data_IF_066162061471
#
_entry.id   IF_066162061471
#
_cell.length_a   1.000
_cell.length_b   1.000
_cell.length_c   1.000
_cell.angle_alpha   90.00
_cell.angle_beta   90.00
_cell.angle_gamma   90.00
#
_symmetry.space_group_name_H-M   'P 1'
#
loop_
_entity.id
_entity.type
_entity.pdbx_description
1 polymer ?
#
# COMPACT_ATOMS: atom_id res chain seq x y z
N UNK A 1 -14.57 52.81 39.29
CA UNK A 1 -15.20 53.58 38.99
C UNK A 1 -14.44 54.88 38.23
N UNK A 2 -14.72 55.41 36.82
CA UNK A 2 -14.36 55.86 36.16
C UNK A 2 -13.59 57.58 35.86
N UNK A 3 -13.22 57.52 34.70
CA UNK A 3 -13.01 58.71 34.32
C UNK A 3 -12.52 58.73 32.69
N UNK A 4 -12.90 58.50 31.58
CA UNK A 4 -12.88 59.12 29.92
C UNK A 4 -13.86 60.01 29.80
N UNK A 5 -13.92 61.38 28.57
CA UNK A 5 -13.20 60.85 27.46
C UNK A 5 -12.81 62.33 26.78
N UNK A 6 -12.14 61.97 25.46
CA UNK A 6 -12.16 63.58 25.28
C UNK A 6 -12.66 62.87 23.71
N UNK A 7 -13.72 63.31 22.79
CA UNK A 7 -14.17 63.34 21.49
C UNK A 7 -13.54 64.62 20.71
N UNK A 8 -13.75 65.14 19.53
CA UNK A 8 -14.15 64.03 18.11
C UNK A 8 -13.69 65.22 17.43
N UNK A 9 -14.38 64.29 15.84
CA UNK A 9 -14.58 64.98 14.81
C UNK A 9 -14.86 64.16 13.45
N UNK A 10 -16.59 63.70 13.24
CA UNK A 10 -16.51 63.16 11.45
C UNK A 10 -16.31 64.05 10.59
N UNK A 11 -16.53 63.80 9.16
CA UNK A 11 -17.48 64.61 7.99
C UNK A 11 -17.13 63.37 7.26
N UNK A 12 -18.73 63.56 6.59
CA UNK A 12 -19.53 62.49 6.16
C UNK A 12 -19.53 62.96 4.83
N UNK A 13 -20.70 62.30 3.67
CA UNK A 13 -21.52 62.87 2.30
C UNK A 13 -21.34 63.25 1.47
N UNK A 14 -21.50 62.57 0.11
CA UNK A 14 -23.02 62.00 -0.40
C UNK A 14 -22.80 61.83 -2.02
N UNK A 15 -23.18 60.51 -2.30
CA UNK A 15 -24.65 61.18 -4.02
C UNK A 15 -23.38 60.56 -5.40
N UNK A 16 -24.41 60.33 -6.25
CA UNK A 16 -25.46 59.48 -6.41
C UNK A 16 -25.90 58.65 -7.32
N UNK A 17 -27.32 58.48 -7.36
CA UNK A 17 -27.71 57.34 -8.27
C UNK A 17 -27.68 57.42 -9.55
N UNK A 18 -27.97 56.84 -10.96
CA UNK A 18 -29.28 56.64 -11.38
C UNK A 18 -29.94 55.66 -12.25
N UNK A 19 -31.07 55.68 -12.48
CA UNK A 19 -32.23 54.54 -12.72
C UNK A 19 -33.02 54.91 -14.21
N UNK A 20 -33.80 54.25 -14.89
CA UNK A 20 -33.49 53.17 -15.34
C UNK A 20 -33.75 52.52 -16.59
N UNK A 21 -34.25 51.69 -17.07
CA UNK A 21 -35.96 51.25 -17.73
C UNK A 21 -35.78 49.67 -18.27
N UNK A 22 -36.93 49.00 -18.12
CA UNK A 22 -37.68 47.80 -19.27
C UNK A 22 -38.12 48.20 -20.20
N UNK A 23 -38.37 47.06 -21.13
CA UNK A 23 -39.63 47.40 -21.78
C UNK A 23 -40.05 45.25 -22.23
N UNK A 24 -41.23 44.83 -21.80
CA UNK A 24 -41.68 43.60 -21.66
C UNK A 24 -42.37 42.93 -22.45
N UNK A 25 -42.60 41.26 -22.20
CA UNK A 25 -43.63 40.43 -21.80
C UNK A 25 -44.79 40.37 -23.27
N UNK A 26 -45.79 39.48 -23.05
CA UNK A 26 -46.17 38.55 -22.63
C UNK A 26 -45.84 36.56 -23.30
N UNK A 27 -46.80 36.30 -22.83
CA UNK A 27 -46.54 35.08 -22.70
C UNK A 27 -47.29 33.32 -23.80
N UNK A 28 -46.73 32.09 -23.94
CA UNK A 28 -47.21 31.01 -24.27
C UNK A 28 -47.00 29.92 -23.40
N UNK A 29 -48.03 29.43 -22.87
CA UNK A 29 -48.09 28.37 -21.92
C UNK A 29 -48.45 27.15 -22.57
N UNK A 30 -47.64 25.83 -22.47
CA UNK A 30 -48.70 24.68 -23.04
C UNK A 30 -47.39 23.56 -22.09
N UNK A 31 -48.15 22.62 -21.18
CA UNK A 31 -47.99 22.06 -20.72
C UNK A 31 -46.84 20.74 -20.97
N UNK A 32 -46.27 19.99 -20.23
CA UNK A 32 -45.91 18.57 -20.11
C UNK A 32 -44.97 17.81 -21.01
N UNK A 33 -43.87 17.20 -20.76
CA UNK A 33 -43.82 16.01 -20.39
C UNK A 33 -42.54 15.66 -20.15
N UNK A 34 -42.62 14.20 -19.15
CA UNK A 34 -41.09 13.99 -18.53
C UNK A 34 -39.87 13.50 -19.72
N UNK A 35 -38.59 13.75 -19.20
CA UNK A 35 -37.63 13.48 -19.43
C UNK A 35 -36.48 13.84 -19.27
N UNK A 36 -35.79 13.21 -18.30
CA UNK A 36 -34.30 13.28 -17.81
C UNK A 36 -33.41 13.92 -18.66
N UNK A 37 -32.57 14.83 -19.49
CA UNK A 37 -31.84 15.76 -19.79
C UNK A 37 -30.47 14.65 -18.75
N UNK A 38 -29.36 14.22 -20.16
CA UNK A 38 -28.11 14.17 -19.39
C UNK A 38 -27.62 15.48 -19.54
N UNK A 39 -26.73 15.82 -18.64
CA UNK A 39 -25.72 17.19 -18.58
C UNK A 39 -24.62 16.10 -18.98
N UNK A 40 -24.13 16.43 -20.50
CA UNK A 40 -22.66 16.15 -20.66
C UNK A 40 -21.44 17.13 -20.29
N UNK A 41 -20.80 16.73 -19.47
CA UNK A 41 -19.04 17.17 -19.69
C UNK A 41 -18.65 18.39 -18.98
N UNK A 42 -18.33 18.67 -17.75
CA UNK A 42 -17.66 19.57 -17.50
C UNK A 42 -16.07 18.52 -17.36
N UNK A 43 -15.10 18.97 -18.28
CA UNK A 43 -14.11 18.44 -18.17
C UNK A 43 -13.18 18.30 -17.02
N UNK A 44 -13.18 17.23 -15.93
CA UNK A 44 -11.99 17.72 -14.53
C UNK A 44 -11.02 16.62 -15.32
N UNK A 45 -9.83 16.45 -14.80
CA UNK A 45 -8.63 16.08 -14.13
C UNK A 45 -8.43 15.01 -13.82
N UNK A 46 -9.67 13.96 -14.50
CA UNK A 46 -9.87 12.58 -13.80
C UNK A 46 -8.40 11.86 -13.23
N UNK A 47 -8.53 11.87 -12.25
CA UNK A 47 -7.77 9.94 -11.45
C UNK A 47 -7.28 9.45 -12.49
N UNK A 48 -6.29 8.78 -13.00
CA UNK A 48 -5.95 7.80 -13.90
C UNK A 48 -6.24 6.48 -13.37
N UNK A 49 -7.05 5.22 -13.72
CA UNK A 49 -7.28 4.12 -12.99
C UNK A 49 -8.36 4.33 -11.88
N UNK A 50 -9.02 3.26 -11.03
CA UNK A 50 -9.97 2.93 -10.94
C UNK A 50 -10.09 1.71 -9.39
N UNK A 51 -11.15 2.02 -8.44
CA UNK A 51 -10.73 1.25 -7.14
C UNK A 51 -12.73 1.27 -6.87
N UNK A 52 -12.85 -0.18 -7.35
CA UNK A 52 -14.07 -0.52 -7.02
C UNK A 52 -14.39 -1.83 -5.73
N UNK A 53 -14.88 -1.43 -4.58
CA UNK A 53 -15.22 -2.26 -3.73
C UNK A 53 -16.57 -3.50 -3.81
N UNK A 54 -16.85 -4.47 -3.63
CA UNK A 54 -17.71 -5.33 -3.85
C UNK A 54 -18.10 -5.63 -2.37
N UNK A 55 -19.09 -5.68 -1.99
CA UNK A 55 -19.59 -5.80 -0.75
C UNK A 55 -20.04 -7.51 -0.26
N UNK A 56 -19.22 -7.89 0.35
CA UNK A 56 -19.11 -8.95 1.21
C UNK A 56 -20.25 -9.26 2.26
N UNK A 57 -21.33 -10.27 1.91
CA UNK A 57 -22.25 -10.68 3.09
C UNK A 57 -22.00 -11.55 3.84
N UNK A 58 -22.76 -11.28 5.06
CA UNK A 58 -22.82 -13.01 5.37
C UNK A 58 -24.20 -14.00 5.11
N UNK A 59 -23.82 -14.90 4.87
CA UNK A 59 -25.05 -15.76 4.14
C UNK A 59 -26.25 -15.37 5.16
N UNK A 60 -27.32 -15.59 4.57
CA UNK A 60 -28.85 -15.47 5.33
C UNK A 60 -29.03 -13.90 5.12
N UNK A 61 -28.04 -12.87 4.87
CA UNK A 61 -28.55 -11.28 4.89
C UNK A 61 -29.40 -10.89 4.31
N UNK A 62 -30.71 -10.59 4.25
CA UNK A 62 -31.53 -9.38 3.31
C UNK A 62 -31.07 -8.44 2.80
N UNK A 63 -31.45 -8.50 1.25
CA UNK A 63 -30.68 -7.54 0.50
C UNK A 63 -31.50 -6.07 0.78
N UNK A 64 -30.41 -4.65 0.52
CA UNK A 64 -30.85 -3.09 0.61
C UNK A 64 -30.68 -3.01 -1.00
N UNK A 65 -31.81 -1.64 -1.59
CA UNK A 65 -31.91 -1.11 -2.50
C UNK A 65 -30.31 -0.58 -2.98
N UNK A 66 -29.58 -0.58 -3.65
CA UNK A 66 -28.34 0.08 -3.83
C UNK A 66 -26.70 -0.55 -3.88
N UNK A 67 -27.24 -1.73 -3.38
CA UNK A 67 -25.69 -2.63 -3.00
C UNK A 67 -25.41 -3.22 -4.54
N UNK A 68 -24.07 -3.03 -5.05
CA UNK A 68 -23.63 -3.77 -5.74
C UNK A 68 -23.20 -4.74 -5.60
N UNK A 69 -23.69 -5.94 -5.61
CA UNK A 69 -23.47 -7.62 -4.66
C UNK A 69 -22.25 -8.16 -5.72
N UNK A 70 -21.92 -8.36 -5.01
CA UNK A 70 -21.02 -10.29 -5.47
C UNK A 70 -22.94 -11.19 -4.71
N UNK A 71 -23.33 -12.00 -5.59
CA UNK A 71 -24.09 -12.48 -5.62
C UNK A 71 -24.32 -13.56 -4.43
N UNK A 72 -25.44 -14.22 -4.21
CA UNK A 72 -25.90 -14.96 -3.07
C UNK A 72 -24.76 -16.13 -2.89
N UNK A 73 -24.13 -16.76 -1.88
CA UNK A 73 -23.63 -18.06 -1.90
C UNK A 73 -23.85 -19.05 -2.23
N UNK A 74 -22.70 -20.04 -2.97
CA UNK A 74 -23.21 -21.24 -3.29
C UNK A 74 -22.10 -21.65 -2.48
N UNK A 75 -22.57 -22.97 -2.13
CA UNK A 75 -21.82 -24.02 -1.54
C UNK A 75 -20.56 -24.64 -2.52
N UNK A 76 -19.27 -24.90 -1.91
CA UNK A 76 -18.21 -25.05 -2.76
C UNK A 76 -17.76 -26.69 -2.30
N UNK A 77 -17.47 -27.13 -3.54
CA UNK A 77 -16.80 -28.52 -3.09
C UNK A 77 -15.93 -29.23 -2.36
N UNK A 78 -15.25 -28.07 -1.97
CA UNK A 78 -14.07 -28.06 -0.63
C UNK A 78 -14.19 -27.82 1.01
N UNK A 79 -16.29 -27.80 0.82
CA UNK A 79 -16.64 -27.20 2.60
C UNK A 79 -16.74 -26.28 2.54
N UNK A 80 -16.36 -25.58 1.78
CA UNK A 80 -16.41 -23.85 2.04
C UNK A 80 -17.47 -23.42 1.37
N UNK A 81 -18.13 -22.03 1.77
CA UNK A 81 -18.57 -21.30 0.30
C UNK A 81 -17.76 -20.50 -0.63
N UNK A 82 -18.86 -20.01 -1.75
CA UNK A 82 -18.06 -19.21 -3.02
C UNK A 82 -19.19 -17.89 -3.10
N UNK A 83 -18.50 -17.22 -3.95
CA UNK A 83 -19.53 -15.98 -4.47
C UNK A 83 -18.63 -15.74 -5.90
N UNK A 84 -19.59 -15.30 -6.73
CA UNK A 84 -18.71 -15.27 -8.28
C UNK A 84 -19.27 -14.22 -8.98
N UNK A 85 -18.89 -12.95 -9.24
CA UNK A 85 -18.68 -11.72 -10.11
C UNK A 85 -18.34 -12.02 -11.34
N UNK A 86 -19.16 -12.05 -12.45
CA UNK A 86 -19.04 -12.44 -13.99
C UNK A 86 -19.23 -11.07 -14.71
N UNK A 87 -19.68 -9.91 -14.10
CA UNK A 87 -19.08 -8.29 -15.00
C UNK A 87 -19.08 -7.75 -14.12
N UNK A 88 -17.34 -7.72 -14.15
CA UNK A 88 -17.20 -6.33 -13.31
C UNK A 88 -16.53 -6.08 -14.05
N UNK A 89 -15.85 -4.30 -14.21
CA UNK A 89 -15.01 -3.60 -14.92
C UNK A 89 -13.27 -4.55 -14.78
N UNK A 90 -12.78 -3.87 -15.54
CA UNK A 90 -11.51 -4.65 -15.85
C UNK A 90 -10.50 -4.18 -14.41
N UNK A 91 -9.85 -5.14 -13.80
CA UNK A 91 -9.07 -4.70 -12.74
C UNK A 91 -7.43 -5.51 -13.02
N UNK A 92 -6.90 -5.35 -12.27
CA UNK A 92 -5.67 -5.98 -12.48
C UNK A 92 -5.01 -6.50 -11.14
N UNK A 93 -5.42 -5.62 -9.90
CA UNK A 93 -5.29 -6.48 -8.05
C UNK A 93 -6.40 -6.55 -8.09
N UNK A 94 -6.29 -7.73 -6.69
CA UNK A 94 -8.09 -7.84 -6.23
C UNK A 94 -6.88 -7.71 -4.68
N UNK A 95 -7.85 -6.86 -3.45
CA UNK A 95 -7.81 -7.04 -2.19
C UNK A 95 -9.04 -7.42 -1.10
N UNK A 96 -9.20 -7.53 -0.23
CA UNK A 96 -10.11 -7.56 0.75
C UNK A 96 -9.95 -6.32 1.80
N UNK A 97 -10.73 -5.81 2.41
CA UNK A 97 -10.81 -4.94 3.43
C UNK A 97 -11.95 -5.11 4.89
N UNK A 98 -11.89 -4.91 5.99
CA UNK A 98 -12.74 -4.70 6.98
C UNK A 98 -12.69 -3.68 8.18
N UNK A 99 -13.98 -3.39 8.62
CA UNK A 99 -13.93 -2.59 9.20
C UNK A 99 -13.04 -2.01 10.35
N UNK A 100 -12.96 -3.37 10.88
CA UNK A 100 -12.33 -3.46 12.32
C UNK A 100 -10.63 -3.98 12.12
N UNK A 101 -9.62 -3.25 11.85
CA UNK A 101 -8.18 -3.96 11.65
C UNK A 101 -7.93 -5.37 12.72
N UNK A 102 -8.83 -5.58 13.82
CA UNK A 102 -7.84 -6.10 14.54
C UNK A 102 -8.85 -8.02 14.52
N UNK A 103 -10.00 -7.88 14.03
CA UNK A 103 -10.93 -8.52 12.97
C UNK A 103 -10.59 -9.58 11.92
N UNK A 104 -9.35 -9.79 12.02
CA UNK A 104 -8.92 -10.94 10.85
C UNK A 104 -10.18 -11.91 10.41
N UNK A 105 -10.50 -12.14 9.16
CA UNK A 105 -11.20 -13.07 9.05
C UNK A 105 -10.80 -14.68 9.15
N UNK A 106 -11.82 -15.42 9.86
CA UNK A 106 -11.77 -16.68 10.18
C UNK A 106 -11.43 -17.65 8.61
N UNK A 107 -10.63 -18.31 9.22
CA UNK A 107 -10.32 -19.32 8.11
C UNK A 107 -9.57 -18.67 6.73
N UNK A 108 -9.30 -19.53 5.52
CA UNK A 108 -8.36 -19.03 4.22
C UNK A 108 -9.36 -18.49 3.34
N UNK A 109 -9.02 -17.06 3.11
CA UNK A 109 -9.94 -16.42 1.31
C UNK A 109 -9.21 -16.95 0.63
N UNK A 110 -9.83 -17.62 -0.33
CA UNK A 110 -9.53 -17.12 -1.73
C UNK A 110 -9.84 -16.84 -2.66
N UNK A 111 -9.54 -17.00 -3.74
CA UNK A 111 -10.35 -16.17 -5.00
C UNK A 111 -9.90 -16.70 -6.26
N UNK A 112 -10.09 -16.82 -7.34
CA UNK A 112 -10.22 -17.03 -8.83
C UNK A 112 -10.32 -16.02 -9.40
N UNK A 113 -9.71 -15.34 -10.63
CA UNK A 113 -9.63 -14.56 -11.54
C UNK A 113 -10.02 -15.25 -12.47
N UNK A 114 -10.65 -14.34 -13.69
CA UNK A 114 -11.03 -14.55 -15.04
C UNK A 114 -9.84 -13.79 -15.90
N UNK A 115 -8.72 -14.23 -16.68
CA UNK A 115 -8.11 -13.22 -17.33
C UNK A 115 -8.44 -12.62 -18.88
N UNK A 116 -8.21 -11.55 -19.13
CA UNK A 116 -8.43 -10.79 -20.02
C UNK A 116 -7.96 -11.06 -21.37
N UNK A 117 -7.33 -11.87 -21.32
CA UNK A 117 -6.15 -12.24 -22.62
C UNK A 117 -6.84 -13.49 -22.66
N UNK A 118 -6.64 -14.55 -21.93
CA UNK A 118 -6.89 -15.96 -22.21
C UNK A 118 -8.35 -16.72 -21.64
N UNK A 119 -9.29 -15.43 -21.32
CA UNK A 119 -10.70 -15.79 -20.70
C UNK A 119 -10.87 -17.09 -19.95
N UNK A 120 -9.60 -17.24 -19.65
CA UNK A 120 -9.63 -18.62 -18.74
C UNK A 120 -10.00 -17.98 -16.93
N UNK A 121 -10.00 -18.99 -16.24
CA UNK A 121 -9.94 -19.01 -14.92
C UNK A 121 -8.96 -19.23 -14.38
N UNK A 122 -8.15 -18.29 -13.73
CA UNK A 122 -7.08 -19.04 -12.60
C UNK A 122 -7.48 -20.04 -11.66
N UNK A 123 -5.95 -20.96 -11.15
CA UNK A 123 -6.05 -21.79 -10.12
C UNK A 123 -6.72 -21.29 -8.72
N UNK A 124 -7.29 -21.36 -7.86
CA UNK A 124 -7.66 -20.77 -6.14
C UNK A 124 -6.04 -20.48 -5.79
N UNK A 125 -6.38 -18.76 -5.48
CA UNK A 125 -5.06 -18.30 -4.53
C UNK A 125 -5.51 -17.69 -3.51
N UNK A 126 -4.57 -17.79 -2.38
CA UNK A 126 -4.79 -17.69 -1.03
C UNK A 126 -4.88 -15.63 -0.72
N UNK A 127 -5.90 -14.71 -0.21
CA UNK A 127 -5.18 -14.02 0.22
C UNK A 127 -5.25 -13.61 1.47
N UNK A 128 -3.60 -13.62 1.65
CA UNK A 128 -3.07 -13.23 3.43
C UNK A 128 -3.77 -12.31 4.04
N UNK A 129 -4.41 -12.42 5.10
CA UNK A 129 -4.66 -11.46 6.24
C UNK A 129 -3.28 -9.85 6.27
N UNK A 130 -3.26 -8.98 5.93
CA UNK A 130 -1.99 -7.97 6.09
C UNK A 130 -2.72 -7.23 6.96
N UNK A 131 -2.92 -7.52 8.56
CA UNK A 131 -2.62 -6.53 9.88
C UNK A 131 -1.18 -6.11 10.20
N UNK A 132 -0.38 -6.30 9.56
CA UNK A 132 1.22 -6.60 10.34
C UNK A 132 1.89 -5.36 9.63
N UNK A 133 1.54 -4.61 8.24
CA UNK A 133 1.48 -3.61 7.90
C UNK A 133 0.55 -2.68 8.43
N UNK A 134 0.69 -1.56 9.27
CA UNK A 134 -0.07 -0.56 9.51
C UNK A 134 0.33 0.74 10.18
N UNK A 135 -0.05 1.71 9.61
CA UNK A 135 -0.05 2.64 10.63
C UNK A 135 0.05 2.80 12.52
N UNK A 136 1.81 3.01 12.87
CA UNK A 136 1.73 3.41 14.25
C UNK A 136 0.35 3.34 15.11
N UNK A 137 0.49 3.58 16.43
CA UNK A 137 -0.55 3.85 17.40
C UNK A 137 -0.39 5.47 17.66
N UNK A 138 -0.82 6.23 16.94
CA UNK A 138 -0.56 8.00 17.07
C UNK A 138 -0.16 8.33 15.63
N UNK A 139 0.25 7.41 14.61
CA UNK A 139 -0.18 8.23 13.09
C UNK A 139 -1.58 8.21 12.47
N UNK A 140 -2.19 9.31 12.53
CA UNK A 140 -3.19 9.19 12.39
C UNK A 140 -3.91 8.88 11.15
N UNK A 141 -4.83 8.50 10.57
CA UNK A 141 -5.26 7.70 9.54
C UNK A 141 -5.43 8.98 8.61
N UNK A 142 -5.14 8.74 7.20
CA UNK A 142 -5.99 9.55 6.49
C UNK A 142 -6.75 10.84 6.98
N UNK A 143 -7.08 12.08 6.75
CA UNK A 143 -7.48 13.20 7.34
C UNK A 143 -9.19 12.36 6.92
N UNK A 144 -10.07 12.38 7.75
CA UNK A 144 -11.54 12.49 7.57
C UNK A 144 -11.78 10.57 7.37
N UNK A 145 -11.26 9.56 7.22
CA UNK A 145 -10.91 8.24 6.97
C UNK A 145 -10.70 7.14 8.49
N UNK A 146 -10.89 6.42 8.18
CA UNK A 146 -10.86 5.14 9.53
C UNK A 146 -9.64 4.01 8.50
N UNK A 147 -8.32 3.95 9.30
CA UNK A 147 -7.60 2.49 8.98
C UNK A 147 -8.75 1.43 8.82
N UNK A 148 -8.05 0.90 8.07
CA UNK A 148 -9.43 -0.46 7.77
C UNK A 148 -8.55 -1.81 7.69
N UNK A 149 -9.10 -3.06 8.48
CA UNK A 149 -8.10 -4.51 7.62
C UNK A 149 -8.43 -4.72 6.92
N UNK A 150 -7.03 -4.89 6.16
CA UNK A 150 -6.71 -5.16 4.61
C UNK A 150 -6.13 -6.53 4.86
N UNK A 151 -6.39 -7.35 3.18
CA UNK A 151 -5.60 -8.75 2.97
C UNK A 151 -4.26 -8.01 2.43
N UNK A 152 -3.44 -8.89 1.97
CA UNK A 152 -1.89 -8.89 0.84
C UNK A 152 -3.08 -7.95 -0.49
N UNK A 153 -2.00 -6.94 -0.82
CA UNK A 153 -2.80 -7.04 -2.25
C UNK A 153 -2.29 -8.02 -2.86
N UNK A 154 -3.35 -8.41 -4.26
CA UNK A 154 -2.55 -9.11 -4.81
C UNK A 154 -3.02 -8.87 -6.59
N UNK A 155 -1.67 -8.94 -7.23
CA UNK A 155 -1.54 -9.18 -8.60
C UNK A 155 -2.26 -10.21 -9.18
N UNK A 156 -3.00 -9.85 -10.00
CA UNK A 156 -3.90 -11.05 -11.00
C UNK A 156 -3.31 -10.59 -13.02
N UNK A 157 -3.16 -9.57 -13.14
CA UNK A 157 -2.72 -8.98 -14.40
C UNK A 157 -4.45 -8.61 -14.94
N UNK A 158 -4.45 -8.27 -16.17
CA UNK A 158 -5.89 -7.23 -16.81
C UNK A 158 -6.60 -9.05 -16.41
N UNK A 159 -7.79 -9.03 -15.76
CA UNK A 159 -9.09 -9.59 -15.08
C UNK A 159 -10.10 -9.03 -15.42
N UNK A 160 -11.05 -10.05 -16.00
CA UNK A 160 -12.54 -9.36 -15.73
C UNK A 160 -13.46 -9.87 -15.06
N UNK A 161 -13.52 -10.68 -14.44
CA UNK A 161 -14.36 -11.73 -13.07
C UNK A 161 -13.83 -12.06 -12.46
N UNK A 162 -14.43 -12.20 -11.17
CA UNK A 162 -13.44 -12.62 -9.95
C UNK A 162 -14.56 -13.86 -9.30
N UNK A 163 -14.18 -14.47 -8.24
CA UNK A 163 -14.51 -15.69 -7.58
C UNK A 163 -13.99 -15.14 -6.31
N UNK A 164 -14.88 -15.48 -5.18
CA UNK A 164 -14.29 -15.32 -3.54
C UNK A 164 -14.67 -16.80 -3.03
N UNK A 165 -14.05 -17.46 -2.45
CA UNK A 165 -14.35 -18.60 -1.07
C UNK A 165 -13.95 -18.28 0.17
N UNK A 166 -14.68 -18.78 1.17
CA UNK A 166 -13.89 -19.32 2.42
C UNK A 166 -14.31 -20.44 2.43
N UNK A 167 -12.40 -20.87 2.73
CA UNK A 167 -12.33 -22.68 3.28
C UNK A 167 -12.00 -22.63 4.63
N UNK A 168 -12.42 -23.22 5.30
CA UNK A 168 -12.29 -23.27 6.57
C UNK A 168 -11.05 -23.85 7.23
N UNK A 169 -10.29 -23.56 8.48
CA UNK A 169 -9.23 -23.99 8.50
C UNK A 169 -8.78 -25.49 9.14
N UNK A 170 -8.53 -26.33 9.24
CA UNK A 170 -7.87 -27.75 9.13
C UNK A 170 -9.00 -28.66 10.48
N UNK A 171 -8.72 -27.21 11.42
CA UNK A 171 -9.00 -27.52 12.80
C UNK A 171 -10.75 -27.09 12.75
N UNK A 172 -11.14 -26.17 12.28
CA UNK A 172 -12.64 -25.72 12.14
C UNK A 172 -13.27 -26.55 11.15
N UNK A 173 -12.74 -27.54 10.52
CA UNK A 173 -13.45 -27.95 9.54
C UNK A 173 -13.53 -29.79 10.07
N UNK A 174 -13.05 -30.07 10.91
CA UNK A 174 -12.98 -31.52 11.78
C UNK A 174 -13.65 -30.68 13.04
N UNK A 175 -14.22 -29.74 13.41
CA UNK A 175 -14.70 -29.40 14.66
C UNK A 175 -16.26 -29.42 14.11
N UNK A 176 -16.21 -28.52 12.79
CA UNK A 176 -17.93 -28.72 11.99
C UNK A 176 -18.07 -30.52 11.37
N UNK A 177 -17.53 -31.53 11.38
CA UNK A 177 -17.32 -32.25 11.20
C UNK A 177 -18.12 -33.06 12.10
N UNK A 178 -17.30 -33.38 13.05
CA UNK A 178 -17.87 -33.83 14.17
C UNK A 178 -19.13 -33.20 15.15
N UNK A 179 -19.45 -32.11 14.91
CA UNK A 179 -20.42 -31.29 14.88
C UNK A 179 -22.10 -32.06 13.84
N UNK A 180 -21.33 -32.33 13.35
CA UNK A 180 -22.33 -32.73 11.86
C UNK A 180 -22.94 -34.22 12.63
N UNK A 181 -21.64 -35.05 12.96
CA UNK A 181 -22.18 -36.35 13.15
C UNK A 181 -22.88 -36.52 14.66
N UNK A 182 -22.95 -35.22 15.71
CA UNK A 182 -23.43 -34.65 17.08
C UNK A 182 -25.00 -34.91 17.16
N UNK A 183 -25.26 -36.06 17.47
CA UNK A 183 -26.73 -36.86 17.79
C UNK A 183 -27.65 -35.40 18.68
N UNK A 184 -26.76 -34.59 19.21
CA UNK A 184 -28.02 -33.68 19.86
C UNK A 184 -28.25 -32.49 19.44
N UNK A 185 -29.60 -31.62 18.63
CA UNK A 185 -30.14 -30.60 18.23
C UNK A 185 -29.12 -29.23 18.83
N UNK A 186 -29.01 -29.78 19.94
CA UNK A 186 -28.28 -28.18 21.29
C UNK A 186 -26.58 -27.81 20.93
N UNK A 187 -26.42 -29.21 20.74
CA UNK A 187 -24.55 -29.28 20.21
C UNK A 187 -24.34 -29.06 18.82
N UNK A 188 -25.38 -29.62 17.90
CA UNK A 188 -25.43 -29.01 16.36
C UNK A 188 -25.55 -27.46 16.74
N UNK A 189 -26.43 -26.77 17.13
CA UNK A 189 -26.84 -25.40 17.28
C UNK A 189 -25.17 -24.51 17.39
N UNK A 190 -25.04 -25.20 18.57
CA UNK A 190 -23.31 -24.02 19.57
C UNK A 190 -22.78 -24.46 18.39
N UNK A 191 -22.18 -25.56 17.70
CA UNK A 191 -21.40 -26.08 17.05
C UNK A 191 -21.25 -25.21 15.43
N UNK A 192 -23.04 -25.05 14.59
CA UNK A 192 -23.04 -24.11 14.24
C UNK A 192 -22.62 -22.90 14.04
N UNK A 193 -22.44 -22.35 15.04
CA UNK A 193 -22.23 -20.72 15.38
C UNK A 193 -20.87 -20.69 15.30
N UNK A 194 -19.78 -22.21 15.31
CA UNK A 194 -18.20 -21.84 15.21
C UNK A 194 -17.98 -22.49 13.82
N UNK A 195 -19.19 -23.01 13.26
CA UNK A 195 -18.09 -23.93 11.71
C UNK A 195 -18.97 -22.65 10.94
N UNK A 196 -19.73 -21.72 11.34
CA UNK A 196 -20.31 -20.91 10.21
C UNK A 196 -19.15 -19.52 10.28
N UNK A 197 -18.26 -19.83 9.36
CA UNK A 197 -17.08 -18.85 8.98
C UNK A 197 -17.33 -17.56 8.70
N UNK A 198 -17.85 -16.69 9.55
CA UNK A 198 -18.82 -15.06 10.12
C UNK A 198 -17.82 -14.30 9.26
N UNK A 199 -18.04 -13.47 8.00
CA UNK A 199 -17.19 -12.56 7.88
C UNK A 199 -16.83 -11.32 8.47
N UNK A 200 -15.97 -10.80 8.69
CA UNK A 200 -15.57 -9.29 9.77
C UNK A 200 -16.23 -8.55 9.07
N UNK A 201 -16.83 -7.49 10.11
CA UNK A 201 -17.75 -6.20 9.50
C UNK A 201 -16.72 -5.79 8.74
N UNK A 202 -18.36 -5.61 7.07
CA UNK A 202 -17.64 -4.29 6.30
C UNK A 202 -16.87 -5.06 5.38
N UNK A 203 -16.60 -6.55 5.57
CA UNK A 203 -15.96 -7.39 4.44
C UNK A 203 -16.53 -6.73 3.22
N UNK A 204 -15.58 -6.13 2.42
CA UNK A 204 -15.51 -6.46 0.65
C UNK A 204 -14.54 -6.24 0.18
N UNK A 205 -14.67 -7.06 -1.01
CA UNK A 205 -13.17 -7.31 -2.07
C UNK A 205 -13.02 -5.65 -2.63
N UNK A 206 -11.66 -5.57 -2.83
CA UNK A 206 -11.08 -4.45 -3.13
C UNK A 206 -10.83 -4.64 -4.60
N UNK A 207 -11.09 -4.42 -5.94
CA UNK A 207 -11.18 -4.03 -7.15
C UNK A 207 -10.08 -3.27 -8.13
N UNK A 208 -9.17 -3.31 -8.38
CA UNK A 208 -8.39 -1.94 -8.39
C UNK A 208 -7.66 -2.28 -10.00
N UNK A 209 -7.75 -1.02 -10.15
CA UNK A 209 -7.36 -0.82 -12.15
C UNK A 209 -6.21 0.21 -11.68
N UNK A 210 -4.90 -0.57 -11.79
CA UNK A 210 -4.12 0.70 -11.66
C UNK A 210 -3.74 2.18 -12.37
N UNK A 211 -4.36 2.18 -13.77
CA UNK A 211 -4.65 3.52 -14.07
C UNK A 211 -3.48 3.09 -15.63
N UNK A 212 -3.60 4.27 -16.43
CA UNK A 212 -2.50 4.83 -17.57
C UNK A 212 -1.05 5.30 -16.17
N UNK A 213 -0.10 5.37 -16.79
CA UNK A 213 0.97 6.47 -16.18
C UNK A 213 0.59 7.88 -16.60
N UNK A 214 0.42 8.75 -16.02
CA UNK A 214 0.19 10.09 -16.44
C UNK A 214 1.44 10.63 -17.53
N UNK A 215 0.46 11.08 -18.59
CA UNK A 215 0.80 11.18 -19.78
C UNK A 215 0.92 9.93 -20.86
N UNK A 216 0.38 8.68 -20.76
CA UNK A 216 -0.08 7.78 -21.93
C UNK A 216 -1.30 7.47 -22.42
N UNK A 217 -1.32 8.69 -22.83
CA UNK A 217 -2.79 9.42 -23.59
C UNK A 217 -3.08 8.66 -24.80
N UNK A 218 -2.64 7.24 -25.20
CA UNK A 218 -2.74 6.60 -26.62
C UNK A 218 -4.03 5.80 -26.24
N UNK A 219 -5.00 5.81 -27.44
CA UNK A 219 -5.88 4.12 -27.55
C UNK A 219 -5.37 2.66 -27.99
N UNK A 220 -5.65 1.98 -27.50
CA UNK A 220 -5.11 0.50 -27.45
C UNK A 220 -5.83 -0.02 -28.86
N UNK A 221 -4.74 0.14 -29.73
CA UNK A 221 -4.73 0.05 -31.41
C UNK A 221 -3.38 -0.07 -32.11
N UNK A 222 -2.42 0.91 -31.47
CA UNK A 222 -1.35 1.28 -32.05
C UNK A 222 -0.04 0.37 -31.24
N UNK A 223 0.38 -0.59 -31.61
CA UNK A 223 1.82 -0.45 -30.79
C UNK A 223 3.02 0.59 -30.76
N UNK A 224 2.28 1.28 -30.15
CA UNK A 224 3.03 2.71 -29.43
C UNK A 224 4.29 1.96 -28.70
N UNK A 225 5.62 2.25 -29.28
CA UNK A 225 6.63 2.03 -28.89
C UNK A 225 6.55 2.52 -27.00
N UNK A 226 6.46 1.78 -26.33
CA UNK A 226 6.47 2.18 -24.53
C UNK A 226 7.97 3.02 -24.68
N UNK A 227 7.32 4.14 -23.86
CA UNK A 227 8.70 4.57 -23.75
C UNK A 227 9.21 4.03 -22.06
N UNK A 228 10.27 3.74 -22.25
CA UNK A 228 11.21 3.89 -21.07
C UNK A 228 10.80 4.12 -20.02
N UNK A 229 10.17 3.78 -18.91
CA UNK A 229 9.83 5.42 -17.61
C UNK A 229 11.42 5.49 -17.82
N UNK A 230 12.56 4.98 -17.48
CA UNK A 230 13.50 5.69 -16.54
C UNK A 230 14.09 7.19 -17.99
N UNK A 231 13.41 6.77 -18.86
CA UNK A 231 13.83 8.07 -19.75
C UNK A 231 13.31 9.35 -20.09
N UNK A 232 12.52 9.51 -18.54
CA UNK A 232 11.62 10.43 -18.49
C UNK A 232 12.80 11.26 -17.85
N UNK A 233 12.94 12.74 -17.49
CA UNK A 233 13.55 13.60 -16.36
C UNK A 233 13.19 13.52 -15.36
N UNK A 234 13.74 13.17 -14.45
CA UNK A 234 13.74 13.03 -12.67
C UNK A 234 12.93 11.83 -12.75
N UNK A 235 12.65 10.73 -13.90
CA UNK A 235 11.90 9.56 -13.34
C UNK A 235 13.04 8.60 -12.69
N UNK A 236 13.89 8.75 -12.59
CA UNK A 236 15.22 7.79 -12.60
C UNK A 236 16.53 8.81 -11.69
N UNK A 237 16.98 8.22 -10.55
CA UNK A 237 18.11 8.91 -9.67
C UNK A 237 19.12 7.52 -10.03
N UNK A 238 20.09 7.90 -10.91
CA UNK A 238 21.17 7.48 -11.27
C UNK A 238 22.08 6.98 -10.41
N UNK A 239 22.63 5.75 -10.64
CA UNK A 239 23.71 5.04 -9.66
C UNK A 239 24.59 6.19 -9.38
N UNK A 240 25.18 5.59 -8.21
CA UNK A 240 26.73 6.82 -8.20
C UNK A 240 27.47 5.58 -7.70
N UNK A 241 29.06 6.16 -7.85
CA UNK A 241 29.86 5.69 -7.40
C UNK A 241 30.07 5.69 -5.55
N UNK A 242 30.62 5.41 -5.04
CA UNK A 242 31.12 5.74 -3.69
C UNK A 242 31.57 6.74 -2.95
N UNK A 243 32.44 6.91 -3.79
CA UNK A 243 32.57 8.79 -3.72
C UNK A 243 31.98 9.59 -3.94
N UNK A 244 30.98 9.54 -5.28
CA UNK A 244 30.41 10.78 -5.42
C UNK A 244 29.05 10.50 -4.63
N UNK A 245 28.55 9.34 -4.02
CA UNK A 245 27.88 9.14 -3.31
C UNK A 245 28.41 9.50 -1.50
N UNK A 246 29.14 9.20 -1.22
CA UNK A 246 30.20 10.32 -0.30
C UNK A 246 29.66 11.67 -0.28
N UNK A 247 30.42 12.48 -1.26
CA UNK A 247 30.58 13.78 -1.66
C UNK A 247 29.08 14.15 -1.63
N UNK A 248 28.11 13.85 -1.94
CA UNK A 248 26.21 14.20 -1.91
C UNK A 248 25.70 13.58 -0.57
N UNK A 249 25.95 13.01 -0.03
CA UNK A 249 25.52 12.61 1.46
C UNK A 249 26.32 12.84 2.89
N UNK A 250 27.63 13.00 2.63
CA UNK A 250 28.83 12.58 3.85
C UNK A 250 28.94 14.20 4.74
N UNK A 251 28.22 15.12 3.91
CA UNK A 251 28.71 15.94 4.58
C UNK A 251 27.40 16.39 6.12
N UNK A 252 26.06 16.03 5.98
CA UNK A 252 25.34 15.94 6.42
C UNK A 252 25.45 14.95 8.22
N UNK A 253 26.19 14.29 7.82
CA UNK A 253 26.60 13.05 8.97
C UNK A 253 27.83 13.54 9.87
N UNK A 254 28.02 14.61 10.02
CA UNK A 254 29.25 15.40 10.20
C UNK A 254 28.93 16.33 11.20
N UNK A 255 27.89 16.44 11.74
CA UNK A 255 27.87 17.43 13.29
C UNK A 255 28.66 17.50 14.37
N UNK A 256 29.90 17.97 14.20
CA UNK A 256 30.89 18.39 14.94
C UNK A 256 32.39 18.35 14.62
N UNK A 257 32.61 19.62 14.72
CA UNK A 257 33.99 20.17 14.16
C UNK A 257 35.65 19.30 13.73
N UNK A 258 36.52 20.27 13.23
CA UNK A 258 36.88 20.01 11.73
C UNK A 258 38.21 19.01 11.54
N UNK A 259 38.18 18.41 10.49
CA UNK A 259 38.87 18.23 9.25
C UNK A 259 38.72 17.64 8.25
N UNK A 260 38.81 19.01 7.03
CA UNK A 260 38.14 18.27 5.60
C UNK A 260 38.54 17.09 5.05
N UNK A 261 39.79 16.75 4.91
CA UNK A 261 40.09 15.73 4.00
C UNK A 261 40.22 14.54 4.97
N UNK A 262 40.25 14.32 6.18
CA UNK A 262 40.77 12.99 6.38
C UNK A 262 39.40 11.96 6.39
N UNK A 263 38.63 12.81 7.17
CA UNK A 263 37.06 12.41 7.53
C UNK A 263 36.12 11.75 6.31
N UNK A 264 36.61 11.93 5.27
CA UNK A 264 35.88 11.66 3.63
C UNK A 264 36.14 10.45 3.56
N UNK A 265 37.56 9.81 3.87
CA UNK A 265 37.53 8.28 3.42
C UNK A 265 36.87 7.76 4.45
N UNK A 266 36.84 8.21 5.89
CA UNK A 266 36.18 7.28 6.98
C UNK A 266 34.47 6.94 6.74
N UNK A 267 33.89 7.95 5.79
CA UNK A 267 32.34 8.02 5.76
C UNK A 267 32.09 6.25 5.22
N UNK A 268 31.52 5.30 6.13
CA UNK A 268 30.90 3.89 5.76
C UNK A 268 30.05 3.83 4.88
N UNK A 269 29.38 5.12 3.74
CA UNK A 269 28.59 4.78 2.58
C UNK A 269 28.85 3.88 1.91
N UNK A 270 27.28 3.14 1.75
CA UNK A 270 27.12 2.23 0.23
C UNK A 270 27.14 3.06 -0.97
N UNK A 271 27.36 2.36 -2.21
CA UNK A 271 27.19 3.44 -3.41
C UNK A 271 25.70 3.33 -3.60
N UNK A 272 25.15 4.67 -4.15
CA UNK A 272 23.65 4.90 -4.13
C UNK A 272 23.39 3.67 -5.33
N UNK A 273 22.37 3.29 -5.36
CA UNK A 273 21.52 2.25 -6.62
C UNK A 273 20.94 2.84 -7.33
N UNK A 274 20.59 2.60 -8.47
CA UNK A 274 19.81 3.00 -9.51
C UNK A 274 18.67 2.89 -8.74
N UNK A 275 17.27 4.50 -8.75
CA UNK A 275 16.45 3.88 -8.14
C UNK A 275 15.23 4.75 -9.31
N UNK A 276 14.49 4.14 -9.16
CA UNK A 276 13.41 4.34 -10.39
C UNK A 276 12.29 5.45 -9.10
N UNK A 277 12.45 6.83 -9.34
CA UNK A 277 11.35 7.40 -8.67
C UNK A 277 10.06 7.25 -8.60
N UNK A 278 9.32 7.77 -7.94
CA UNK A 278 7.62 8.10 -7.51
C UNK A 278 7.27 8.23 -9.02
N UNK A 279 8.08 9.81 -10.06
CA UNK A 279 7.47 9.90 -11.32
C UNK A 279 8.40 9.31 -12.50
N UNK A 280 9.16 8.18 -11.77
CA UNK A 280 9.55 7.20 -12.74
C UNK A 280 8.52 5.87 -13.04
N UNK A 281 7.53 5.69 -11.89
CA UNK A 281 6.92 4.52 -12.03
C UNK A 281 5.35 4.82 -12.07
N UNK A 282 5.22 5.95 -11.96
CA UNK A 282 3.67 7.07 -12.82
C UNK A 282 3.12 7.36 -11.39
N UNK A 283 3.85 7.59 -10.22
CA UNK A 283 2.94 7.85 -9.22
C UNK A 283 1.90 8.67 -9.57
N UNK A 284 0.78 8.09 -8.91
CA UNK A 284 -0.30 9.94 -8.87
C UNK A 284 -0.32 10.27 -7.41
N UNK A 285 0.61 11.67 -7.38
CA UNK A 285 0.57 12.26 -5.96
C UNK A 285 -0.53 12.55 -5.23
N UNK A 286 -1.79 12.95 -6.10
CA UNK A 286 -3.18 13.43 -5.47
C UNK A 286 -3.94 12.36 -5.08
N UNK A 287 -3.29 10.78 -4.61
CA UNK A 287 -3.83 9.87 -3.90
C UNK A 287 -3.70 10.00 -2.54
N UNK A 288 -1.96 10.19 -2.56
CA UNK A 288 -1.45 10.39 -0.72
C UNK A 288 -1.89 11.70 0.29
N UNK A 289 -1.73 11.90 1.07
CA UNK A 289 -1.44 12.79 1.60
C UNK A 289 -0.41 14.17 1.57
N UNK A 290 -0.69 15.05 1.46
CA UNK A 290 0.04 16.37 1.41
C UNK A 290 1.20 16.37 1.95
N UNK A 291 1.30 16.04 3.67
CA UNK A 291 2.69 16.52 4.13
C UNK A 291 2.84 14.33 4.78
N UNK A 292 4.54 14.77 5.13
CA UNK A 292 5.48 14.11 5.17
C UNK A 292 5.68 13.99 7.17
N UNK A 293 5.67 12.46 6.92
CA UNK A 293 6.15 11.85 8.14
C UNK A 293 7.96 11.90 8.11
N UNK A 294 8.27 12.47 9.25
CA UNK A 294 10.10 12.38 9.70
C UNK A 294 10.19 11.77 10.75
N UNK A 295 11.43 10.46 10.83
CA UNK A 295 12.10 10.34 12.07
C UNK A 295 13.45 10.92 12.14
N UNK A 296 13.91 10.81 13.10
CA UNK A 296 15.67 11.74 13.65
C UNK A 296 16.52 11.13 12.46
N UNK A 297 16.37 9.80 12.38
CA UNK A 297 17.29 9.06 11.40
C UNK A 297 17.20 7.54 10.73
N UNK A 298 17.80 6.87 9.99
CA UNK A 298 17.54 5.47 9.47
C UNK A 298 18.17 4.61 10.52
N UNK A 299 17.75 3.90 11.38
CA UNK A 299 18.06 2.84 12.44
C UNK A 299 18.25 1.40 11.91
N UNK A 300 17.39 1.03 11.30
CA UNK A 300 17.25 -0.03 10.69
C UNK A 300 16.73 -0.41 9.15
N UNK A 301 16.98 -1.19 8.39
CA UNK A 301 15.84 -1.97 7.42
C UNK A 301 15.19 -2.76 7.55
N UNK A 302 13.85 -2.95 7.41
CA UNK A 302 13.16 -3.94 7.67
C UNK A 302 12.67 -4.43 6.84
N UNK A 303 13.00 -5.66 6.05
CA UNK A 303 12.49 -6.41 4.74
C UNK A 303 11.15 -7.61 5.35
N UNK A 304 10.35 -6.78 3.69
CA UNK A 304 9.10 -7.54 3.56
C UNK A 304 8.95 -8.46 2.02
N UNK A 305 8.26 -9.48 2.06
CA UNK A 305 7.57 -9.45 0.65
C UNK A 305 6.21 -8.67 0.61
N UNK A 306 5.57 -8.75 -1.11
CA UNK A 306 4.42 -7.86 -1.47
C UNK A 306 3.34 -9.22 -0.81
N UNK A 307 3.42 -10.39 -0.85
CA UNK A 307 2.98 -11.57 -0.72
C UNK A 307 2.25 -12.08 -1.96
N UNK A 308 2.36 -11.30 -3.04
CA UNK A 308 2.03 -11.59 -4.41
C UNK A 308 2.57 -12.87 -4.96
N UNK A 309 2.32 -12.86 -6.18
CA UNK A 309 2.64 -13.60 -7.36
C UNK A 309 4.01 -13.15 -7.82
N UNK A 310 5.00 -14.30 -8.02
CA UNK A 310 6.45 -13.98 -8.87
C UNK A 310 6.20 -14.19 -10.26
N UNK A 311 4.79 -14.55 -10.48
CA UNK A 311 4.83 -14.80 -12.23
C UNK A 311 4.17 -13.35 -12.92
N UNK A 312 5.15 -12.32 -12.49
CA UNK A 312 4.52 -11.03 -13.42
C UNK A 312 5.95 -10.63 -14.46
N UNK A 313 5.69 -10.04 -15.32
CA UNK A 313 6.81 -9.65 -16.21
C UNK A 313 7.39 -8.24 -15.30
N UNK A 314 8.44 -8.47 -15.52
CA UNK A 314 9.20 -6.83 -15.33
C UNK A 314 9.28 -5.08 -15.68
N UNK A 315 8.55 -5.98 -16.63
CA UNK A 315 7.60 -3.94 -17.05
C UNK A 315 6.15 -3.73 -16.67
N UNK A 316 5.50 -4.59 -15.81
CA UNK A 316 4.47 -5.10 -15.36
C UNK A 316 4.29 -4.10 -13.93
N UNK A 317 5.65 -4.10 -13.42
CA UNK A 317 6.20 -3.40 -11.80
C UNK A 317 5.82 -2.14 -11.90
N UNK A 318 5.71 -0.78 -12.34
CA UNK A 318 4.78 0.18 -12.36
C UNK A 318 3.58 0.03 -11.92
N UNK A 319 3.02 -1.15 -12.94
CA UNK A 319 2.00 -0.99 -12.79
C UNK A 319 1.20 -2.25 -11.68
N UNK A 320 1.88 -2.76 -11.01
CA UNK A 320 1.57 -3.49 -10.00
C UNK A 320 1.79 -2.60 -8.48
N UNK A 321 3.04 -1.58 -8.64
CA UNK A 321 3.14 -0.42 -7.21
C UNK A 321 2.14 0.26 -7.62
N UNK A 322 1.25 1.35 -8.46
CA UNK A 322 0.07 1.24 -8.50
C UNK A 322 -0.78 1.49 -8.39
N UNK A 323 -0.82 -0.28 -8.42
CA UNK A 323 -2.00 -0.94 -7.74
C UNK A 323 -1.93 -1.00 -6.00
N UNK A 324 -0.60 -1.60 -5.33
CA UNK A 324 -0.86 -1.64 -4.64
C UNK A 324 -0.58 -0.30 -3.53
N UNK A 325 0.05 0.99 -4.02
CA UNK A 325 -0.44 2.24 -3.58
C UNK A 325 -2.30 2.85 -3.80
N UNK A 326 -2.38 2.51 -4.82
CA UNK A 326 -3.96 2.83 -4.59
C UNK A 326 -4.62 2.22 -3.39
N UNK A 327 -4.32 0.85 -3.64
CA UNK A 327 -4.72 -0.13 -2.81
C UNK A 327 -5.07 0.19 -1.29
N UNK A 328 -3.21 0.74 -0.57
CA UNK A 328 -3.05 0.92 0.73
C UNK A 328 -4.18 2.46 0.69
N UNK A 329 -4.18 3.78 -0.03
CA UNK A 329 -5.07 4.82 0.25
C UNK A 329 -6.18 4.77 -0.19
N UNK A 330 -6.77 4.44 -1.43
CA UNK A 330 -8.02 4.26 -1.02
C UNK A 330 -9.17 3.08 -0.77
N UNK A 331 -8.51 1.77 -0.46
CA UNK A 331 -9.18 0.82 0.14
C UNK A 331 -9.03 0.60 1.62
N UNK A 332 -7.64 0.82 2.03
CA UNK A 332 -7.14 0.57 3.79
C UNK A 332 -7.07 2.00 4.25
N UNK A 333 -6.95 2.92 3.61
CA UNK A 333 -7.24 4.17 4.29
C UNK A 333 -6.23 4.78 4.92
N UNK A 334 -5.00 4.69 4.70
CA UNK A 334 -3.70 4.93 4.79
C UNK A 334 -3.07 6.16 4.06
N UNK A 335 -2.64 6.73 4.39
CA UNK A 335 -2.02 8.18 3.90
C UNK A 335 -1.13 8.34 2.77
N UNK A 336 -0.13 7.45 2.53
CA UNK A 336 0.55 6.61 1.19
C UNK A 336 0.84 5.15 1.50
N UNK A 337 1.21 4.88 0.37
CA UNK A 337 2.25 3.10 0.30
C UNK A 337 3.08 2.99 1.72
N UNK A 338 2.32 2.08 1.87
CA UNK A 338 3.37 1.78 3.57
C UNK A 338 4.72 1.58 3.70
N UNK A 339 5.87 1.01 2.58
CA UNK A 339 6.94 0.80 1.97
C UNK A 339 7.71 2.04 1.63
N UNK A 340 9.00 2.21 2.04
CA UNK A 340 9.83 3.19 1.89
C UNK A 340 10.32 2.70 0.51
N UNK A 341 10.57 1.30 0.07
CA UNK A 341 11.12 1.27 -1.21
C UNK A 341 10.52 -0.31 -1.31
N UNK A 342 10.39 -0.29 -2.93
CA UNK A 342 10.36 -1.66 -3.62
C UNK A 342 11.40 -2.14 -4.07
N UNK A 343 11.84 -3.66 -4.70
CA UNK A 343 12.83 -4.08 -5.04
C UNK A 343 12.06 -5.24 -5.75
N UNK A 344 12.67 -5.19 -7.50
CA UNK A 344 11.50 -6.75 -7.96
C UNK A 344 12.45 -7.68 -7.98
N UNK A 345 12.07 -8.59 -8.67
CA UNK A 345 12.77 -9.96 -9.17
C UNK A 345 13.82 -9.56 -10.36
N UNK A 346 13.74 -8.81 -11.23
CA UNK A 346 14.78 -8.00 -11.91
C UNK A 346 16.02 -7.28 -11.19
N UNK A 347 15.74 -7.13 -9.75
CA UNK A 347 16.79 -6.20 -9.13
C UNK A 347 16.56 -4.38 -9.25
N UNK A 348 15.52 -4.33 -10.24
CA UNK A 348 15.06 -2.92 -10.05
C UNK A 348 14.68 -2.31 -8.56
N UNK A 349 15.20 -1.52 -8.54
CA UNK A 349 14.54 -0.43 -7.00
C UNK A 349 13.83 0.68 -7.43
N UNK A 350 12.77 0.64 -6.64
CA UNK A 350 11.56 1.93 -6.27
C UNK A 350 11.59 2.43 -5.51
N UNK A 351 11.24 3.85 -5.58
CA UNK A 351 11.12 5.06 -4.61
C UNK A 351 9.44 4.32 -3.77
N UNK A 352 9.25 4.37 -3.18
CA UNK A 352 7.75 3.81 -2.18
C UNK A 352 7.53 5.40 -1.51
N UNK A 353 6.99 5.01 -0.47
CA UNK A 353 6.83 6.38 0.48
C UNK A 353 7.28 7.79 -0.04
N UNK A 354 6.54 8.51 -0.37
CA UNK A 354 6.50 10.11 -0.27
C UNK A 354 7.46 10.56 0.34
N UNK A 355 8.27 11.61 0.23
CA UNK A 355 9.50 12.53 1.50
C UNK A 355 10.54 12.66 0.46
N UNK A 356 10.84 11.66 0.06
CA UNK A 356 12.47 11.74 -0.87
C UNK A 356 13.57 10.75 -0.58
N UNK A 357 13.57 9.81 -1.42
CA UNK A 357 14.29 8.39 -0.59
C UNK A 357 16.04 8.70 0.12
N UNK A 358 16.59 9.47 0.13
CA UNK A 358 17.32 10.01 0.89
C UNK A 358 16.91 10.22 2.19
N UNK A 359 15.82 11.01 2.49
CA UNK A 359 15.73 11.52 3.68
C UNK A 359 14.78 9.91 4.82
N UNK A 360 14.77 9.98 6.22
CA UNK A 360 14.30 9.26 7.11
C UNK A 360 12.84 9.24 7.32
N UNK A 361 11.93 8.93 6.19
CA UNK A 361 10.26 8.99 5.82
C UNK A 361 10.11 7.76 6.82
N UNK A 362 9.16 8.32 7.84
CA UNK A 362 8.35 7.51 8.24
C UNK A 362 7.33 6.10 7.33
N UNK A 363 7.36 5.29 7.57
CA UNK A 363 6.72 3.98 6.65
C UNK A 363 5.80 3.89 7.68
N UNK A 364 4.85 2.89 7.09
CA UNK A 364 3.73 1.86 7.66
C UNK A 364 3.78 0.51 7.43
N UNK A 365 5.04 0.03 7.34
CA UNK A 365 5.17 -1.17 7.35
C UNK A 365 5.20 -2.51 8.20
N UNK A 366 5.95 -2.32 9.66
CA UNK A 366 6.34 -2.12 10.93
C UNK A 366 5.48 -1.42 11.90
N UNK A 367 4.51 -2.74 12.12
CA UNK A 367 3.68 -1.49 13.35
C UNK A 367 4.72 -1.93 14.69
N UNK A 368 4.47 -0.96 15.29
CA UNK A 368 5.73 -1.10 16.37
C UNK A 368 6.70 -0.41 16.18
N UNK A 369 7.39 -0.43 14.92
CA UNK A 369 8.52 0.51 14.78
C UNK A 369 9.12 1.10 13.27
N UNK A 370 7.86 1.45 12.92
CA UNK A 370 7.70 2.18 11.31
C UNK A 370 8.86 3.94 11.88
N UNK A 371 8.98 4.06 12.94
CA UNK A 371 9.50 4.93 13.09
C UNK A 371 11.32 5.02 13.44
N UNK A 372 11.92 5.87 13.00
CA UNK A 372 13.11 5.50 12.93
C UNK A 372 13.77 4.55 12.17
N UNK A 373 13.17 3.98 11.20
CA UNK A 373 13.32 2.80 10.29
C UNK A 373 12.95 2.85 9.07
N UNK A 374 13.45 1.87 7.43
CA UNK A 374 12.79 2.03 6.36
C UNK A 374 12.69 0.55 6.37
N UNK A 375 11.11 0.52 5.41
CA UNK A 375 10.40 -1.11 4.80
C UNK A 375 11.14 -0.80 3.34
N UNK A 376 11.69 -2.06 3.57
CA UNK A 376 11.76 -2.63 1.69
C UNK A 376 10.69 -3.79 1.44
N UNK A 377 10.08 -3.77 0.64
CA UNK A 377 9.36 -4.86 -0.08
C UNK A 377 9.91 -5.54 -0.99
N UNK A 378 10.63 -7.25 -0.94
CA UNK A 378 10.31 -7.88 -2.09
C UNK A 378 9.34 -8.02 -3.05
N UNK A 379 9.37 -7.75 -4.07
CA UNK A 379 7.73 -7.77 -4.72
C UNK A 379 7.37 -8.99 -5.50
N UNK A 380 6.77 -9.91 -4.55
CA UNK A 380 6.28 -11.57 -4.58
C UNK A 380 6.34 -12.29 -3.89
N UNK A 381 6.44 -13.39 -3.23
CA UNK A 381 6.08 -14.33 -2.48
C UNK A 381 7.31 -15.61 -2.07
N UNK A 382 8.11 -15.42 -1.21
CA UNK A 382 9.31 -15.51 -0.44
C UNK A 382 9.46 -16.99 0.15
N UNK A 383 7.52 -17.22 0.94
CA UNK A 383 7.59 -18.61 1.57
C UNK A 383 8.37 -20.01 1.35
N UNK A 384 7.93 -20.09 -0.48
CA UNK A 384 9.13 -21.48 -0.89
C UNK A 384 9.50 -20.97 -1.87
N UNK A 385 9.10 -19.92 -2.95
CA UNK A 385 10.30 -19.85 -3.67
C UNK A 385 11.40 -18.93 -3.28
N UNK A 386 12.47 -18.98 -3.63
CA UNK A 386 14.18 -18.38 -3.49
C UNK A 386 14.11 -16.94 -4.52
N UNK A 387 14.80 -16.09 -3.62
CA UNK A 387 15.22 -14.55 -4.17
C UNK A 387 16.12 -14.85 -5.10
N UNK A 388 15.53 -13.87 -6.53
CA UNK A 388 16.62 -13.88 -7.48
C UNK A 388 18.32 -13.35 -7.18
N UNK A 389 18.96 -13.89 -7.26
CA UNK A 389 20.42 -13.40 -7.14
C UNK A 389 20.33 -11.48 -7.08
N UNK A 390 19.68 -10.98 -8.60
CA UNK A 390 19.58 -9.91 -8.80
C UNK A 390 18.61 -8.82 -7.80
N UNK A 391 17.51 -9.71 -7.06
CA UNK A 391 17.04 -9.19 -5.85
C UNK A 391 17.77 -9.23 -4.86
N UNK A 392 18.23 -9.84 -4.12
CA UNK A 392 19.47 -9.73 -3.06
C UNK A 392 20.53 -8.76 -3.53
N UNK A 393 21.00 -8.80 -4.97
CA UNK A 393 22.03 -7.93 -5.16
C UNK A 393 21.68 -6.78 -4.69
N UNK A 394 20.68 -6.25 -5.14
CA UNK A 394 19.71 -4.90 -5.49
C UNK A 394 19.41 -4.45 -3.67
N UNK A 395 19.02 -5.76 -2.58
CA UNK A 395 18.58 -5.20 -1.45
C UNK A 395 19.78 -4.87 -0.74
N UNK A 396 20.95 -5.98 -1.02
CA UNK A 396 22.34 -5.19 -0.40
C UNK A 396 22.79 -3.74 -0.35
N UNK A 397 22.65 -3.69 -2.17
CA UNK A 397 22.82 -2.14 -2.50
C UNK A 397 22.35 -1.33 -1.76
N UNK A 398 21.15 -0.99 -1.73
CA UNK A 398 19.97 -0.08 -1.00
C UNK A 398 20.28 -0.26 0.04
N UNK A 399 20.21 -1.41 1.13
CA UNK A 399 20.63 -1.27 2.49
C UNK A 399 22.34 -0.59 2.69
N UNK A 400 23.24 -1.01 1.94
CA UNK A 400 24.38 -0.18 2.71
C UNK A 400 24.22 1.23 2.21
N UNK A 401 24.01 1.58 1.18
CA UNK A 401 23.66 3.17 0.71
C UNK A 401 22.26 3.62 2.08
N UNK A 402 21.31 2.89 2.33
CA UNK A 402 20.48 3.88 3.28
C UNK A 402 21.12 3.72 4.50
N UNK A 403 21.48 2.74 4.96
CA UNK A 403 21.89 2.90 6.81
C UNK A 403 23.18 3.82 6.56
N UNK A 404 24.19 3.43 5.47
CA UNK A 404 25.26 4.57 5.85
C UNK A 404 24.80 5.47 5.47
N UNK A 405 23.97 6.39 4.61
CA UNK A 405 24.06 7.59 4.78
C UNK A 405 23.32 8.24 6.30
N UNK A 406 23.08 6.85 6.90
CA UNK A 406 22.64 7.84 8.19
C UNK A 406 23.78 7.21 9.46
N UNK A 407 24.78 6.74 8.85
CA UNK A 407 25.92 6.26 10.03
C UNK A 407 25.36 4.80 9.79
N UNK A 408 25.09 4.00 9.94
CA UNK A 408 24.59 2.66 10.23
C UNK A 408 25.24 1.26 9.54
N UNK A 409 25.80 0.97 10.40
CA UNK A 409 26.95 -0.41 9.68
C UNK A 409 25.46 -1.40 9.65
N UNK A 410 25.40 -1.61 8.17
CA UNK A 410 24.58 -2.60 7.74
C UNK A 410 24.37 -4.12 8.02
N UNK A 411 25.90 -4.41 8.50
CA UNK A 411 25.86 -5.42 9.16
C UNK A 411 25.64 -6.10 10.24
N UNK A 412 26.08 -4.80 11.50
CA UNK A 412 25.39 -4.71 12.52
C UNK A 412 24.45 -4.70 13.14
N UNK A 413 24.51 -4.27 14.67
CA UNK A 413 22.36 -4.32 15.40
C UNK A 413 22.47 -2.94 15.97
N UNK A 414 21.33 -2.91 15.68
CA UNK A 414 20.96 -1.93 16.91
C UNK A 414 19.44 -1.79 17.64
N UNK A 415 19.58 -1.32 18.34
CA UNK A 415 18.44 -1.28 19.36
C UNK A 415 17.05 -0.26 19.26
N UNK A 416 15.81 -0.88 19.31
CA UNK A 416 14.66 0.07 18.88
C UNK A 416 13.62 -0.03 20.22
N UNK A 417 13.20 1.27 20.14
CA UNK A 417 12.14 1.04 21.61
C UNK A 417 10.74 1.17 20.67
N UNK A 418 10.06 -0.39 20.89
CA UNK A 418 8.66 -0.06 20.25
C UNK A 418 7.15 0.46 20.53
N UNK A 419 6.87 1.18 19.82
CA UNK A 419 5.90 2.09 20.01
C UNK A 419 4.33 0.88 19.99
N UNK A 420 4.29 -0.09 20.26
CA UNK A 420 3.35 -1.41 20.36
C UNK A 420 3.14 -2.13 19.27
N UNK A 421 2.89 -3.11 19.34
CA UNK A 421 2.56 -4.11 18.32
C UNK A 421 2.04 -5.40 19.12
N UNK A 422 1.64 -6.54 18.30
CA UNK A 422 1.31 -7.47 18.96
C UNK A 422 2.09 -8.56 19.14
N UNK A 423 3.16 -8.74 18.54
CA UNK A 423 5.04 -9.39 19.31
C UNK A 423 5.53 -8.76 20.53
N UNK A 424 5.53 -7.28 20.49
CA UNK A 424 6.64 -6.06 21.47
C UNK A 424 5.71 -5.45 22.03
N UNK A 425 5.73 -5.56 23.48
CA UNK A 425 5.02 -3.99 24.40
C UNK A 425 5.46 -2.97 23.90
N UNK A 426 4.46 -1.62 24.09
CA UNK A 426 5.12 -0.59 23.78
C UNK A 426 5.92 0.06 24.72
N UNK A 427 7.14 0.38 24.32
CA UNK A 427 8.89 0.85 25.58
C UNK A 427 9.54 0.15 25.60
N UNK A 428 9.22 -1.36 25.12
CA UNK A 428 10.25 -2.44 24.97
C UNK A 428 11.66 -1.97 24.23
N UNK A 429 12.74 -1.99 24.50
CA UNK A 429 13.85 -2.02 23.88
C UNK A 429 14.26 -3.33 23.59
N UNK A 430 14.42 -3.38 22.14
CA UNK A 430 14.66 -4.76 21.46
C UNK A 430 15.82 -4.54 20.21
N UNK A 431 16.38 -5.11 20.80
CA UNK A 431 17.57 -5.73 19.31
C UNK A 431 17.70 -6.28 18.36
N UNK A 432 17.65 -5.59 16.92
CA UNK A 432 17.80 -6.37 15.94
C UNK A 432 19.26 -6.42 15.39
N UNK A 433 18.74 -6.93 14.34
CA UNK A 433 20.59 -6.35 13.28
C UNK A 433 19.50 -5.96 12.44
N UNK A 434 20.79 -4.67 11.81
CA UNK A 434 20.29 -3.60 11.11
C UNK A 434 19.90 -3.58 9.58
N UNK A 435 19.82 -4.86 9.27
CA UNK A 435 18.51 -5.76 8.56
C UNK A 435 18.39 -6.71 9.02
N UNK A 436 17.04 -6.71 8.89
CA UNK A 436 16.21 -7.41 9.55
C UNK A 436 14.91 -7.82 9.13
N UNK A 437 14.03 -8.88 9.36
CA UNK A 437 12.97 -9.48 8.56
C UNK A 437 12.20 -8.91 9.12
N UNK A 438 10.75 -8.47 8.37
CA UNK A 438 9.35 -7.98 9.21
C UNK A 438 8.74 -9.29 10.55
N UNK A 439 9.10 -10.33 10.29
CA UNK A 439 8.86 -11.76 11.43
C UNK A 439 9.31 -11.29 12.67
N UNK A 440 10.60 -10.29 12.67
CA UNK A 440 11.69 -9.78 13.90
C UNK A 440 10.77 -8.90 14.55
N UNK A 441 10.10 -7.78 13.95
CA UNK A 441 9.13 -6.95 14.74
C UNK A 441 8.06 -7.21 15.10
N UNK A 442 7.48 -7.87 14.12
CA UNK A 442 5.76 -8.15 14.24
C UNK A 442 5.46 -10.23 14.28
N UNK A 443 4.57 -10.44 14.52
CA UNK A 443 4.44 -11.55 14.55
C UNK A 443 3.43 -11.77 13.17
N UNK A 444 4.22 -12.31 11.85
CA UNK A 444 4.36 -12.29 10.64
C UNK A 444 4.66 -13.32 10.47
N UNK A 445 5.01 -13.99 8.98
CA UNK A 445 5.59 -15.04 7.91
C UNK A 445 6.46 -14.01 7.57
N UNK A 446 5.86 -12.78 7.12
CA UNK A 446 6.51 -11.82 6.12
C UNK A 446 7.91 -11.60 6.43
N UNK A 447 9.20 -11.73 5.75
CA UNK A 447 9.68 -11.71 4.46
C UNK A 447 9.45 -13.10 3.68
N UNK A 448 8.00 -14.04 4.35
CA UNK A 448 8.92 -15.71 3.79
C UNK A 448 9.93 -16.26 3.96
N UNK A 449 9.90 -17.39 4.24
CA UNK A 449 11.24 -18.52 4.96
C UNK A 449 12.12 -18.11 3.90
N UNK A 450 12.23 -18.34 2.32
CA UNK A 450 13.21 -18.05 1.75
C UNK A 450 14.15 -16.64 1.71
N UNK A 451 13.51 -15.92 1.74
CA UNK A 451 13.89 -14.65 1.61
C UNK A 451 14.89 -14.21 3.21
N UNK A 452 13.77 -14.67 4.38
CA UNK A 452 14.36 -14.50 5.72
C UNK A 452 15.83 -15.19 5.45
N UNK A 453 15.72 -16.38 5.28
CA UNK A 453 17.15 -17.04 5.18
C UNK A 453 18.65 -16.47 4.80
N UNK A 454 18.47 -15.76 3.44
CA UNK A 454 19.38 -14.91 2.80
C UNK A 454 20.00 -13.11 3.24
N UNK A 455 18.97 -12.95 4.15
CA UNK A 455 19.53 -12.14 5.20
C UNK A 455 20.66 -11.86 5.32
N UNK A 456 21.67 -13.09 6.56
CA UNK A 456 22.40 -13.02 6.72
C UNK A 456 23.87 -12.57 5.54
N UNK A 457 23.51 -13.22 4.46
CA UNK A 457 24.29 -13.05 3.26
C UNK A 457 24.42 -11.64 2.81
N UNK A 458 22.80 -10.80 2.54
CA UNK A 458 22.58 -9.52 2.45
C UNK A 458 23.15 -8.83 3.40
N UNK A 459 23.27 -8.66 4.67
CA UNK A 459 24.16 -8.21 5.47
C UNK A 459 25.93 -7.94 5.14
N UNK A 460 26.22 -9.12 4.90
CA UNK A 460 27.48 -9.09 4.70
C UNK A 460 27.92 -8.22 3.43
N UNK A 461 27.28 -8.51 2.24
CA UNK A 461 27.73 -7.88 1.21
C UNK A 461 27.08 -6.40 1.23
N UNK A 462 25.96 -5.44 2.31
CA UNK A 462 26.02 -4.52 2.50
C UNK A 462 26.91 -4.24 3.50
N UNK A 463 27.70 -4.92 4.50
CA UNK A 463 28.87 -4.40 5.13
C UNK A 463 29.85 -3.69 4.32
N UNK A 464 30.40 -5.23 3.07
CA UNK A 464 31.20 -5.07 2.23
C UNK A 464 31.12 -3.62 1.62
N UNK A 465 29.89 -3.40 0.60
CA UNK A 465 29.89 -2.45 -0.02
C UNK A 465 29.71 -1.16 0.21
N UNK A 466 29.60 -0.78 1.92
CA UNK A 466 30.19 -0.30 3.04
C UNK A 466 31.35 0.35 3.23
N UNK A 467 31.91 -0.35 2.70
CA UNK A 467 33.55 -0.72 2.94
C UNK A 467 34.14 -1.46 4.13
N UNK A 468 32.81 -1.81 4.90
CA UNK A 468 33.29 -2.26 6.43
C UNK A 468 33.77 -3.85 6.04
N UNK A 469 35.16 -4.53 6.63
CA UNK A 469 35.62 -5.65 6.52
C UNK A 469 35.06 -6.65 7.75
#
# INVERSE_FOLDING_TARGET
MPLAPTESAESMLNGKRSTSVEDGAPPLAARGEGGLRGDAAEGDGSISGSTRSLTLRAPGGGTRAGDKLLSAWEDDPSGGRRVTSRKVKPFSLVGMVWDDPAAAPPGRLQVQTRSSATKRWTPWRTLNAHADGSPSPGERARKGKKVLGASAPLWVGDSTAVRVRIVPDAKDAKDAKDAKDAKDAKDRSKARGAGEAALPKGARLELVDPGKAAGSGARAGDRAREEDPAKRPGGVLPALNRGDTRAIYGEDAADATPSKKDRAEDTHIGPRPQIITRKGWGADESLREPQFGYGRTTKAAFVHHSAETNNYDCADVPAIIRSIYRYHVKSSGWRDLGYNFLVDKCGKIYEGRAGGAAKPVTGAHTLGFNTDTTGIAVLGTYSKAKPSKAAKDALAKLTAWKLGVHGVDASGKVTLTSEGGTKHKKGNKVTFNAVSGHRDGFSTECPGEQLYRELPAVRTEAGRLQGRR
#
